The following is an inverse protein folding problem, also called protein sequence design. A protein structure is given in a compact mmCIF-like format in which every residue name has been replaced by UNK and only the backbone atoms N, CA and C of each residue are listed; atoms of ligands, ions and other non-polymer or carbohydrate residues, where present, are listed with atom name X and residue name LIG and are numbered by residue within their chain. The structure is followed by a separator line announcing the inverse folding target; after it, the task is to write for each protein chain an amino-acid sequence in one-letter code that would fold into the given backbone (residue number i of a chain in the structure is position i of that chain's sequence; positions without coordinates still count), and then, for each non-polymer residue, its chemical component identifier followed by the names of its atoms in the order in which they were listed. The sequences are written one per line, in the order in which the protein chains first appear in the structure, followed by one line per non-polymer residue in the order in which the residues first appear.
data_IF_165323240050
#
_entry.id   IF_165323240050
#
_cell.length_a   1.000
_cell.length_b   1.000
_cell.length_c   1.000
_cell.angle_alpha   90.00
_cell.angle_beta   90.00
_cell.angle_gamma   90.00
#
_symmetry.space_group_name_H-M   'P 1'
#
loop_
_entity.id
_entity.type
_entity.pdbx_description
1 polymer ?
#
# COMPACT_ATOMS: atom_id res chain seq x y z
N UNK A 1 20.38 -12.62 12.63
CA UNK A 1 21.47 -12.49 13.67
C UNK A 1 22.30 -13.67 13.73
N UNK A 2 21.46 -14.79 13.31
CA UNK A 2 22.65 -16.10 13.38
C UNK A 2 23.85 -16.09 12.24
N UNK A 3 23.73 -15.59 11.32
CA UNK A 3 24.69 -15.76 10.55
C UNK A 3 25.85 -15.01 10.90
N UNK A 4 25.62 -13.59 11.09
CA UNK A 4 26.37 -12.97 11.61
C UNK A 4 27.20 -13.32 12.94
N UNK A 5 26.57 -13.53 13.72
CA UNK A 5 27.57 -15.00 14.62
C UNK A 5 28.52 -15.56 14.39
N UNK A 6 28.08 -16.61 13.67
CA UNK A 6 28.83 -18.01 12.81
C UNK A 6 29.93 -17.21 12.45
N UNK A 7 29.56 -16.28 11.30
CA UNK A 7 30.60 -15.42 10.53
C UNK A 7 31.94 -14.67 11.92
N UNK A 8 31.10 -13.93 12.58
CA UNK A 8 32.12 -13.79 13.71
C UNK A 8 32.71 -14.75 14.17
N UNK A 9 32.47 -15.55 14.38
CA UNK A 9 33.12 -16.99 15.22
C UNK A 9 34.74 -17.29 14.04
N UNK A 10 33.56 -17.65 13.36
CA UNK A 10 34.56 -18.28 11.90
C UNK A 10 35.84 -17.10 11.36
N UNK A 11 35.47 -16.10 11.25
CA UNK A 11 36.67 -15.12 11.23
C UNK A 11 37.81 -14.74 12.33
N UNK A 12 37.34 -14.89 13.97
CA UNK A 12 38.32 -15.12 15.17
C UNK A 12 38.85 -16.01 15.16
N UNK A 13 38.54 -17.64 14.65
CA UNK A 13 39.15 -18.70 14.48
C UNK A 13 40.52 -18.60 13.41
N UNK A 14 40.18 -17.90 12.34
CA UNK A 14 41.48 -17.37 11.16
C UNK A 14 42.09 -16.36 11.69
N UNK A 15 41.50 -15.60 12.35
CA UNK A 15 42.73 -14.52 13.00
C UNK A 15 43.65 -15.45 13.91
N UNK A 16 43.06 -16.38 14.68
CA UNK A 16 44.10 -17.09 15.17
C UNK A 16 45.17 -18.10 14.78
N UNK A 17 44.95 -18.01 13.34
CA UNK A 17 45.77 -19.21 12.82
C UNK A 17 46.85 -18.54 11.79
N UNK A 18 46.73 -16.94 11.79
CA UNK A 18 47.31 -16.34 11.30
C UNK A 18 47.72 -15.21 11.69
N UNK A 19 49.12 -15.11 12.32
CA UNK A 19 49.61 -14.73 12.96
C UNK A 19 50.39 -13.30 11.88
N UNK A 20 50.18 -12.22 11.66
CA UNK A 20 51.45 -11.71 10.82
C UNK A 20 51.02 -10.78 9.34
N UNK A 21 49.45 -11.02 8.94
CA UNK A 21 48.97 -11.00 8.17
C UNK A 21 47.71 -9.47 8.06
N UNK A 22 48.13 -8.53 6.81
CA UNK A 22 46.96 -7.55 7.31
C UNK A 22 45.54 -7.65 7.29
N UNK A 23 45.09 -6.63 8.30
CA UNK A 23 43.77 -6.65 8.91
C UNK A 23 42.64 -7.14 8.43
N UNK A 24 42.07 -8.20 9.23
CA UNK A 24 41.22 -8.90 7.80
C UNK A 24 39.91 -7.77 7.86
N UNK A 25 39.57 -7.50 5.98
CA UNK A 25 38.18 -6.93 5.97
C UNK A 25 37.24 -6.92 6.89
N UNK A 26 36.81 -6.26 8.17
CA UNK A 26 35.59 -6.53 8.98
C UNK A 26 34.04 -5.97 8.31
N UNK A 27 34.07 -6.80 7.78
CA UNK A 27 32.03 -6.79 7.23
C UNK A 27 31.48 -6.01 8.25
N UNK A 28 31.10 -5.40 8.81
CA UNK A 28 30.19 -4.30 9.33
C UNK A 28 28.98 -4.78 8.44
N UNK A 29 27.89 -5.44 8.40
CA UNK A 29 26.40 -5.32 7.50
C UNK A 29 25.61 -4.07 8.18
N UNK A 30 25.86 -2.95 7.82
CA UNK A 30 24.84 -1.93 8.08
C UNK A 30 23.69 -1.64 7.38
N UNK A 31 22.47 -1.82 8.22
CA UNK A 31 21.31 -2.11 7.93
C UNK A 31 21.10 -0.14 7.69
N UNK A 32 21.35 0.46 6.47
CA UNK A 32 21.04 1.91 6.36
C UNK A 32 20.01 2.51 6.28
N UNK A 33 18.00 1.48 5.97
CA UNK A 33 17.33 2.57 6.55
C UNK A 33 16.11 2.23 7.45
N UNK A 34 16.61 1.24 8.61
CA UNK A 34 16.46 1.06 9.57
C UNK A 34 17.55 0.83 10.72
N UNK A 35 18.24 1.35 10.65
CA UNK A 35 19.52 0.62 12.27
C UNK A 35 19.10 0.24 13.60
N UNK A 36 18.28 0.57 13.90
CA UNK A 36 17.87 0.05 15.12
C UNK A 36 17.08 -1.04 14.53
N UNK A 37 16.32 -1.64 13.44
CA UNK A 37 15.30 -2.91 13.32
C UNK A 37 14.06 -2.82 13.61
N UNK A 38 13.85 -1.07 13.65
CA UNK A 38 12.37 -1.33 14.70
C UNK A 38 11.18 -1.70 13.79
N UNK A 39 10.65 -3.20 13.69
CA UNK A 39 9.57 -3.39 13.61
C UNK A 39 8.32 -2.22 12.71
N UNK A 40 8.15 -1.63 13.80
CA UNK A 40 7.56 -0.34 13.62
C UNK A 40 7.40 0.28 12.24
N UNK A 41 8.86 0.78 11.89
CA UNK A 41 8.96 1.61 10.58
C UNK A 41 8.95 0.80 9.27
N UNK A 42 8.86 -0.58 9.21
CA UNK A 42 8.60 -1.71 8.30
C UNK A 42 7.12 -1.84 7.80
N UNK A 43 6.58 -2.35 9.47
CA UNK A 43 5.28 -2.40 9.21
C UNK A 43 3.86 -1.27 9.06
N UNK A 44 3.96 -0.20 9.97
CA UNK A 44 3.34 0.94 10.13
C UNK A 44 3.04 1.27 8.97
N UNK A 45 4.04 1.98 7.57
CA UNK A 45 3.54 2.37 6.28
C UNK A 45 2.89 1.18 5.52
N UNK A 46 2.91 0.13 5.88
CA UNK A 46 2.50 -1.02 5.09
C UNK A 46 0.81 -1.07 5.29
N UNK A 47 0.75 -1.13 6.79
CA UNK A 47 0.02 -0.81 7.66
C UNK A 47 -1.41 0.18 7.21
N UNK A 48 -0.85 0.99 6.91
CA UNK A 48 -1.60 2.74 6.08
C UNK A 48 -2.12 2.19 4.70
N UNK A 49 -1.28 1.66 4.12
CA UNK A 49 -2.12 1.44 2.60
C UNK A 49 -3.10 0.52 2.93
N UNK A 50 -2.81 -0.53 3.33
CA UNK A 50 -4.24 -1.60 3.77
C UNK A 50 -5.28 -1.36 4.29
N UNK A 51 -5.21 -0.78 5.38
CA UNK A 51 -6.27 0.37 6.22
C UNK A 51 -6.52 0.96 4.72
N UNK A 52 -6.70 2.37 4.37
CA UNK A 52 -6.97 2.69 3.16
C UNK A 52 -7.43 2.50 2.27
N UNK A 53 -6.62 1.08 1.57
CA UNK A 53 -7.53 0.64 0.56
C UNK A 53 -9.07 -0.15 1.15
N UNK A 54 -8.83 -0.73 2.12
CA UNK A 54 -9.97 -1.59 2.56
C UNK A 54 -10.87 -0.51 2.98
N UNK A 55 -10.99 0.52 4.23
CA UNK A 55 -12.16 1.27 3.64
C UNK A 55 -12.63 2.15 2.84
N UNK A 56 -11.41 2.44 1.77
CA UNK A 56 -12.55 3.06 0.31
C UNK A 56 -13.01 2.35 -0.01
N UNK A 57 -12.33 0.96 0.07
CA UNK A 57 -13.02 -0.06 -1.11
C UNK A 57 -14.41 -0.24 -0.22
N UNK A 58 -14.84 -0.52 0.98
CA UNK A 58 -15.99 -0.80 1.62
C UNK A 58 -16.77 0.02 1.38
N UNK A 59 -16.43 1.38 1.54
CA UNK A 59 -17.36 2.91 1.66
C UNK A 59 -17.90 3.07 0.46
N UNK A 60 -17.39 2.85 -0.79
CA UNK A 60 -17.64 2.86 -2.08
C UNK A 60 -18.51 1.69 -2.40
N UNK A 61 -17.83 0.47 -2.09
CA UNK A 61 -18.89 -0.80 -2.74
C UNK A 61 -20.41 -0.86 -2.16
N UNK A 62 -20.32 -0.39 -0.35
CA UNK A 62 -21.72 -0.67 -0.19
C UNK A 62 -22.41 0.68 -0.32
N UNK A 63 -22.00 1.83 -0.51
CA UNK A 63 -22.83 2.84 -0.51
C UNK A 63 -23.38 2.87 -2.34
N UNK A 64 -22.76 2.66 -3.07
CA UNK A 64 -23.32 2.51 -4.68
C UNK A 64 -24.47 0.92 -4.49
N UNK A 65 -23.98 -0.11 -4.22
CA UNK A 65 -25.16 -1.24 -4.00
C UNK A 65 -26.19 -1.19 -3.08
N UNK A 66 -26.15 -0.03 -1.96
CA UNK A 66 -26.89 0.49 -1.00
C UNK A 66 -28.12 1.19 -1.74
N UNK A 67 -27.68 2.11 -2.43
CA UNK A 67 -28.55 3.28 -3.95
C UNK A 67 -29.00 1.98 -4.40
N UNK A 68 -28.89 0.37 -5.06
CA UNK A 68 -29.30 -0.47 -6.35
C UNK A 68 -29.83 -0.71 -5.72
N UNK A 69 -29.62 -1.40 -4.33
CA UNK A 69 -30.77 -2.05 -3.97
C UNK A 69 -31.66 -1.09 -3.12
N UNK A 70 -32.17 -0.01 -2.99
CA UNK A 70 -33.11 1.21 -3.05
C UNK A 70 -34.17 1.52 -3.99
N UNK A 71 -33.25 1.34 -5.12
CA UNK A 71 -33.86 1.90 -6.36
C UNK A 71 -33.65 2.95 -6.97
N UNK A 72 -32.77 4.04 -6.31
CA UNK A 72 -32.50 5.01 -6.33
C UNK A 72 -31.55 5.46 -7.32
N UNK A 73 -31.35 4.35 -7.53
CA UNK A 73 -30.01 4.59 -8.87
C UNK A 73 -31.24 4.98 -10.17
N UNK A 74 -32.02 4.00 -10.61
CA UNK A 74 -32.88 4.25 -11.20
C UNK A 74 -33.45 5.76 -11.68
N UNK A 75 -33.87 6.13 -10.52
CA UNK A 75 -34.46 7.99 -10.58
C UNK A 75 -33.69 8.94 -10.84
N UNK A 76 -32.32 8.36 -10.48
CA UNK A 76 -31.17 9.51 -10.66
C UNK A 76 -30.76 9.32 -12.31
N UNK A 77 -31.04 8.43 -13.01
CA UNK A 77 -30.88 8.10 -14.35
C UNK A 77 -31.92 9.01 -15.25
N UNK A 78 -33.05 9.39 -14.81
CA UNK A 78 -33.99 9.98 -15.28
C UNK A 78 -33.38 11.47 -15.43
N UNK A 79 -32.63 12.07 -14.32
CA UNK A 79 -32.96 13.11 -14.19
C UNK A 79 -31.44 13.75 -15.47
N UNK A 80 -31.59 15.03 -15.87
CA UNK A 80 -30.87 15.68 -16.83
C UNK A 80 -29.43 15.59 -16.69
N UNK A 81 -28.78 14.99 -15.58
CA UNK A 81 -27.11 14.71 -15.16
C UNK A 81 -26.75 14.57 -16.28
N UNK A 82 -25.58 14.77 -16.24
CA UNK A 82 -24.13 13.81 -17.19
C UNK A 82 -23.52 12.68 -16.62
N UNK A 83 -23.76 11.50 -17.20
CA UNK A 83 -23.12 10.43 -16.48
C UNK A 83 -21.62 10.81 -15.56
N UNK A 84 -20.95 11.51 -16.17
CA UNK A 84 -19.86 11.69 -15.30
C UNK A 84 -19.71 12.52 -14.34
N UNK A 85 -20.59 13.62 -14.20
CA UNK A 85 -21.17 14.40 -13.03
C UNK A 85 -21.75 13.62 -12.05
N UNK A 86 -22.94 12.46 -12.31
CA UNK A 86 -23.26 11.63 -11.39
C UNK A 86 -22.41 10.88 -10.72
N UNK A 87 -21.03 10.16 -11.30
CA UNK A 87 -20.26 9.35 -10.81
C UNK A 87 -19.22 10.10 -9.85
N UNK A 88 -18.65 11.49 -10.29
CA UNK A 88 -17.88 12.05 -9.82
C UNK A 88 -18.54 12.60 -8.38
N UNK A 89 -19.84 13.49 -8.65
CA UNK A 89 -21.06 14.09 -7.11
C UNK A 89 -21.13 12.73 -6.20
N UNK A 90 -20.43 11.32 -6.85
CA UNK A 90 -20.88 10.20 -5.61
C UNK A 90 -19.91 9.73 -5.10
N UNK A 91 -18.66 9.69 -5.81
CA UNK A 91 -17.36 9.59 -5.75
C UNK A 91 -16.68 10.62 -4.60
N UNK A 92 -17.07 12.05 -4.69
CA UNK A 92 -16.44 13.12 -4.02
C UNK A 92 -16.55 12.73 -2.31
N UNK A 93 -17.78 12.19 -1.41
CA UNK A 93 -17.66 12.28 -0.08
C UNK A 93 -16.81 11.17 0.19
N UNK A 94 -16.65 10.63 -0.85
CA UNK A 94 -16.13 8.93 0.01
C UNK A 94 -14.22 9.55 -0.43
N UNK A 95 -14.21 10.34 -1.76
CA UNK A 95 -12.70 10.75 -2.01
C UNK A 95 -12.41 11.74 -0.33
N UNK A 96 -12.97 12.60 -0.12
CA UNK A 96 -13.10 13.26 1.08
C UNK A 96 -12.62 12.54 2.49
N UNK A 97 -13.37 11.72 2.65
CA UNK A 97 -13.03 10.58 3.68
C UNK A 97 -11.75 10.17 3.62
N UNK A 98 -11.40 9.41 2.43
CA UNK A 98 -10.07 8.51 2.01
C UNK A 98 -9.03 9.83 2.55
N UNK A 99 -9.08 10.64 1.70
CA UNK A 99 -8.45 12.40 2.04
C UNK A 99 -7.79 12.07 3.22
N UNK A 100 -9.43 12.54 4.36
CA UNK A 100 -9.18 12.45 5.94
C UNK A 100 -8.37 11.68 6.55
N UNK A 101 -8.65 10.37 6.12
CA UNK A 101 -8.10 9.19 6.37
C UNK A 101 -6.56 9.37 6.45
N UNK A 102 -5.94 9.87 5.11
CA UNK A 102 -4.63 9.62 4.54
C UNK A 102 -4.00 10.54 5.72
N UNK A 103 -4.74 12.15 5.95
CA UNK A 103 -3.87 13.18 7.14
C UNK A 103 -3.88 11.91 8.32
N UNK A 104 -5.36 11.67 8.55
CA UNK A 104 -5.21 11.24 10.02
C UNK A 104 -3.71 9.93 9.84
N UNK A 105 -4.04 9.35 9.71
CA UNK A 105 -3.14 8.22 9.76
C UNK A 105 -1.75 8.95 9.40
N UNK A 106 -1.25 9.66 8.50
CA UNK A 106 -0.05 10.08 8.45
C UNK A 106 0.47 10.68 9.64
N UNK A 107 -0.49 11.64 10.33
CA UNK A 107 -0.54 12.21 12.01
C UNK A 107 0.09 11.16 12.92
N UNK A 108 -1.15 10.16 12.82
CA UNK A 108 -0.40 9.16 13.99
C UNK A 108 0.86 8.16 13.63
N UNK A 109 0.87 8.35 12.67
CA UNK A 109 2.22 7.73 12.09
C UNK A 109 3.24 8.25 12.64
N UNK A 110 3.47 9.66 12.69
CA UNK A 110 4.23 10.91 12.82
C UNK A 110 4.55 11.15 14.66
N UNK A 111 3.38 11.13 15.34
CA UNK A 111 3.22 11.03 16.68
C UNK A 111 3.05 10.13 17.50
N UNK A 112 2.56 9.45 17.53
CA UNK A 112 1.85 7.91 18.12
C UNK A 112 3.36 7.03 17.87
N UNK A 113 3.59 6.52 16.99
CA UNK A 113 4.71 5.54 16.19
C UNK A 113 5.85 6.34 15.65
N UNK A 114 6.38 7.35 16.05
CA UNK A 114 7.39 8.45 16.18
C UNK A 114 8.38 7.57 14.44
N UNK A 115 7.37 6.67 13.37
CA UNK A 115 7.96 6.63 12.48
C UNK A 115 8.87 7.99 11.75
N UNK A 116 9.89 8.30 11.34
CA UNK A 116 10.55 9.46 10.63
C UNK A 116 10.30 9.69 9.46
N UNK A 117 9.26 10.47 9.11
CA UNK A 117 9.32 10.75 7.46
C UNK A 117 10.80 11.56 6.74
N UNK A 118 11.46 10.59 5.93
CA UNK A 118 12.32 10.99 5.31
C UNK A 118 12.10 12.02 4.12
N UNK A 119 11.40 11.55 3.40
CA UNK A 119 10.39 12.02 2.15
C UNK A 119 9.55 13.41 2.52
N UNK A 120 9.37 13.52 0.92
CA UNK A 120 8.96 14.68 0.39
C UNK A 120 6.99 14.48 1.04
N UNK A 121 6.54 15.16 2.00
CA UNK A 121 5.35 15.20 2.49
C UNK A 121 4.41 15.43 1.08
N UNK A 122 4.47 16.51 0.48
CA UNK A 122 3.92 16.74 -1.30
C UNK A 122 4.05 15.30 -2.27
N UNK A 123 4.39 14.86 -2.12
CA UNK A 123 4.63 13.16 -2.81
C UNK A 123 4.15 12.27 -2.31
N UNK A 124 4.25 12.51 -1.15
CA UNK A 124 3.32 11.34 -0.16
C UNK A 124 1.76 11.79 -0.77
N UNK A 125 1.54 12.80 -0.36
CA UNK A 125 0.13 13.53 -0.92
C UNK A 125 -0.47 12.75 -2.20
N UNK A 126 0.18 13.76 -3.07
CA UNK A 126 0.07 13.43 -5.02
C UNK A 126 0.13 12.19 -5.03
N UNK A 127 0.39 10.39 -4.51
CA UNK A 127 0.23 9.15 -4.91
C UNK A 127 -0.88 8.79 -3.67
N UNK A 128 -0.64 9.26 -2.94
CA UNK A 128 -1.85 8.66 -1.83
C UNK A 128 -3.33 9.17 -2.50
N UNK A 129 -3.23 10.55 -3.05
CA UNK A 129 -4.02 11.00 -4.19
C UNK A 129 -4.62 9.67 -4.95
N UNK A 130 -3.50 9.59 -5.72
CA UNK A 130 -3.45 8.90 -7.02
C UNK A 130 -4.01 7.30 -6.71
N UNK A 131 -3.30 7.18 -5.33
CA UNK A 131 -3.91 5.60 -4.96
C UNK A 131 -5.23 5.08 -4.33
N UNK A 132 -6.01 6.41 -4.03
CA UNK A 132 -7.09 6.58 -3.72
C UNK A 132 -8.07 6.49 -4.48
N UNK A 133 -7.97 7.51 -5.52
CA UNK A 133 -8.90 6.96 -6.65
C UNK A 133 -8.32 5.69 -7.38
N UNK A 134 -7.44 5.32 -7.22
CA UNK A 134 -7.46 3.58 -7.70
C UNK A 134 -8.18 2.49 -7.28
N UNK A 135 -8.26 3.15 -5.53
CA UNK A 135 -9.11 2.41 -4.58
C UNK A 135 -10.65 2.44 -4.65
N UNK A 136 -11.22 3.92 -4.80
CA UNK A 136 -12.38 4.26 -5.33
C UNK A 136 -12.74 3.15 -6.60
N UNK A 137 -12.12 3.50 -7.43
CA UNK A 137 -12.44 2.48 -8.62
C UNK A 137 -12.70 1.01 -8.26
N UNK A 138 -11.28 0.24 -7.55
CA UNK A 138 -11.99 -0.88 -7.30
C UNK A 138 -13.20 -1.24 -6.75
N UNK A 139 -13.66 0.12 -5.26
CA UNK A 139 -15.21 -0.21 -4.73
C UNK A 139 -15.93 -0.01 -5.74
N UNK A 140 -15.68 0.53 -6.97
CA UNK A 140 -17.10 0.97 -8.17
C UNK A 140 -16.90 -0.41 -8.58
N UNK A 141 -16.00 -0.98 -9.05
CA UNK A 141 -15.93 -2.09 -9.77
C UNK A 141 -16.49 -3.60 -9.23
N UNK A 142 -16.22 -3.56 -7.48
CA UNK A 142 -17.22 -4.53 -6.66
C UNK A 142 -18.61 -4.00 -6.71
N UNK A 143 -19.18 -3.02 -7.10
CA UNK A 143 -20.28 -2.73 -7.07
C UNK A 143 -21.24 -3.25 -8.35
N UNK A 144 -20.68 -2.93 -9.27
CA UNK A 144 -21.05 -3.02 -10.57
C UNK A 144 -21.78 -4.70 -10.83
N UNK A 145 -20.40 -5.99 -10.26
CA UNK A 145 -20.86 -7.12 -9.74
C UNK A 145 -21.51 -7.36 -8.84
N UNK A 146 -21.92 -7.12 -7.64
CA UNK A 146 -22.52 -7.12 -6.86
C UNK A 146 -24.00 -6.64 -7.22
N UNK A 147 -25.32 -8.19 -6.65
CA UNK A 147 -26.32 -7.71 -6.38
C UNK A 147 -27.12 -7.22 -5.35
N UNK A 148 -26.12 -7.50 -4.19
CA UNK A 148 -26.67 -6.75 -2.84
C UNK A 148 -25.44 -6.71 -1.73
N UNK A 149 -25.73 -5.67 -0.90
CA UNK A 149 -24.70 -5.49 0.27
C UNK A 149 -23.70 -6.66 0.62
N UNK A 150 -24.75 -8.08 0.72
CA UNK A 150 -23.69 -8.95 1.48
C UNK A 150 -23.04 -9.36 0.57
N UNK A 151 -23.08 -9.47 -0.95
CA UNK A 151 -22.48 -9.88 -1.76
C UNK A 151 -21.34 -9.08 -2.36
N UNK A 152 -21.19 -7.91 -2.31
CA UNK A 152 -20.37 -6.68 -1.68
C UNK A 152 -19.54 -7.12 -1.49
N UNK A 153 -19.79 -7.12 0.08
CA UNK A 153 -19.22 -7.44 1.31
C UNK A 153 -18.20 -8.66 1.19
N UNK A 154 -18.75 -9.67 0.64
CA UNK A 154 -18.35 -11.11 0.35
C UNK A 154 -16.98 -10.77 -1.01
N UNK A 155 -17.45 -10.05 -1.95
CA UNK A 155 -16.43 -10.05 -2.80
C UNK A 155 -14.72 -9.06 -1.98
N UNK A 156 -15.37 -7.69 -1.16
CA UNK A 156 -14.64 -7.11 -1.00
C UNK A 156 -13.64 -7.83 -0.11
N UNK A 157 -14.34 -8.97 0.89
CA UNK A 157 -13.13 -9.72 1.44
C UNK A 157 -12.59 -10.10 0.50
N UNK A 158 -12.92 -11.36 -0.56
CA UNK A 158 -12.10 -12.34 -1.51
C UNK A 158 -10.50 -11.14 -2.43
N UNK A 159 -10.87 -9.79 -2.32
CA UNK A 159 -10.02 -9.07 -2.52
C UNK A 159 -9.08 -8.17 -1.76
N UNK A 160 -9.79 -8.08 -0.33
CA UNK A 160 -8.69 -8.02 1.15
C UNK A 160 -7.86 -8.96 1.23
N UNK A 161 -8.17 -10.10 1.30
CA UNK A 161 -7.57 -11.31 1.65
C UNK A 161 -5.93 -11.22 0.81
N UNK A 162 -5.93 -11.51 -0.52
CA UNK A 162 -4.90 -11.13 -1.40
C UNK A 162 -3.99 -9.87 -1.21
N UNK A 163 -4.55 -8.79 -0.76
CA UNK A 163 -4.12 -7.43 -0.96
C UNK A 163 -3.35 -7.79 0.29
N UNK A 164 -3.39 -8.04 1.35
CA UNK A 164 -2.97 -8.27 2.69
C UNK A 164 -1.63 -9.35 2.54
N UNK A 165 -2.01 -10.46 1.91
CA UNK A 165 -0.78 -11.42 1.63
C UNK A 165 0.08 -11.02 0.82
N UNK A 166 -0.13 -10.94 -0.08
CA UNK A 166 0.59 -10.74 -1.48
C UNK A 166 0.79 -9.42 -2.25
N UNK A 167 0.52 -8.35 -1.25
CA UNK A 167 1.47 -6.66 -1.32
C UNK A 167 2.81 -6.56 -1.07
N UNK A 168 3.31 -7.66 -0.42
CA UNK A 168 4.24 -7.31 0.15
C UNK A 168 4.11 -6.36 1.53
N UNK A 169 3.21 -6.75 2.18
CA UNK A 169 2.81 -6.19 3.75
C UNK A 169 3.32 -6.90 4.29
N UNK A 170 2.77 -8.47 4.08
CA UNK A 170 3.28 -9.72 5.39
C UNK A 170 4.34 -10.03 4.54
N UNK A 171 4.18 -10.42 3.40
CA UNK A 171 5.14 -11.11 3.19
C UNK A 171 6.36 -10.52 2.24
N UNK A 172 7.48 -10.51 2.24
CA UNK A 172 8.60 -10.07 1.39
C UNK A 172 8.53 -10.42 -0.15
N UNK A 173 7.95 -9.61 -1.26
CA UNK A 173 7.65 -10.05 -2.85
C UNK A 173 8.47 -10.98 -3.19
N UNK A 174 10.30 -10.88 -2.56
CA UNK A 174 11.04 -11.38 -3.44
C UNK A 174 11.19 -12.81 -3.24
N UNK A 175 10.48 -13.12 -1.53
CA UNK A 175 10.35 -15.12 -1.44
C UNK A 175 8.99 -15.63 -1.63
N UNK A 176 7.93 -14.78 -3.14
CA UNK A 176 7.09 -15.29 -3.67
C UNK A 176 7.51 -15.91 -4.50
N UNK A 177 6.92 -17.21 -4.96
CA UNK A 177 6.58 -18.13 -6.10
C UNK A 177 5.91 -17.13 -7.15
N UNK A 178 6.56 -17.16 -8.79
CA UNK A 178 6.55 -16.65 -9.60
C UNK A 178 5.14 -16.50 -9.62
N UNK A 179 3.71 -17.33 -10.23
CA UNK A 179 2.80 -17.10 -10.66
C UNK A 179 1.75 -16.53 -9.02
N UNK A 180 2.33 -16.13 -7.85
CA UNK A 180 1.61 -15.37 -6.45
C UNK A 180 2.44 -13.98 -6.40
N UNK A 181 3.57 -13.99 -7.38
CA UNK A 181 4.24 -12.59 -7.27
C UNK A 181 3.08 -11.63 -8.36
N UNK A 182 2.80 -12.59 -9.82
CA UNK A 182 1.99 -11.64 -10.84
C UNK A 182 0.98 -11.58 -10.26
N UNK A 183 0.04 -12.10 -9.28
CA UNK A 183 -1.50 -12.09 -8.84
C UNK A 183 -1.24 -11.11 -8.11
N UNK A 184 -0.13 -10.73 -6.95
CA UNK A 184 0.11 -9.45 -6.52
C UNK A 184 0.44 -8.25 -6.90
N UNK A 185 1.00 -8.31 -8.19
CA UNK A 185 0.69 -6.80 -9.03
C UNK A 185 0.06 -6.50 -9.56
N UNK A 186 -1.65 -7.37 -9.92
CA UNK A 186 -2.41 -6.97 -9.62
C UNK A 186 -3.21 -5.84 -8.82
N UNK A 187 -2.47 -5.66 -7.79
CA UNK A 187 -3.54 -5.38 -6.70
C UNK A 187 -2.73 -3.89 -7.11
N UNK A 188 -3.81 -2.89 -6.79
CA UNK A 188 -3.19 -1.57 -6.56
C UNK A 188 -2.60 -1.11 -5.35
N UNK A 189 -2.28 -1.64 -3.98
CA UNK A 189 -1.66 -1.57 -2.85
C UNK A 189 -0.51 -2.11 -2.59
N UNK A 190 0.04 -2.90 -3.59
CA UNK A 190 1.08 -3.42 -3.93
C UNK A 190 1.87 -2.00 -4.33
N UNK A 191 1.85 -1.66 -5.02
CA UNK A 191 2.25 -0.59 -5.75
C UNK A 191 2.39 1.08 -4.39
N UNK A 192 1.44 1.16 -3.73
CA UNK A 192 0.99 1.94 -2.73
C UNK A 192 1.98 1.68 -1.44
N UNK A 193 2.38 0.69 -1.34
CA UNK A 193 2.82 0.25 -0.13
C UNK A 193 4.57 0.50 -0.34
N UNK A 194 5.08 0.45 -1.34
CA UNK A 194 6.14 0.58 -2.23
C UNK A 194 6.64 2.04 -1.92
N UNK A 195 5.53 2.71 -2.24
CA UNK A 195 5.81 4.25 -2.51
C UNK A 195 5.77 4.52 -1.33
N UNK A 196 5.04 4.37 -0.51
CA UNK A 196 4.90 4.66 1.29
C UNK A 196 6.40 3.81 1.83
N UNK A 197 6.52 3.12 1.55
CA UNK A 197 8.22 2.63 2.59
C UNK A 197 9.32 3.74 1.75
N UNK A 198 9.31 3.80 -0.06
CA UNK A 198 9.87 4.27 -0.70
C UNK A 198 10.47 5.70 -0.19
N UNK A 199 9.14 6.58 0.29
CA UNK A 199 9.15 8.12 0.69
C UNK A 199 9.72 8.23 2.09
N UNK A 200 8.75 7.69 2.97
CA UNK A 200 9.36 7.41 4.52
C UNK A 200 10.32 6.90 5.00
N UNK A 201 10.90 6.19 4.60
CA UNK A 201 12.21 5.23 4.79
C UNK A 201 13.64 5.89 3.95
N UNK A 202 13.45 6.09 2.94
CA UNK A 202 14.45 6.00 1.91
C UNK A 202 14.19 7.56 1.40
N UNK A 203 13.34 8.50 1.71
CA UNK A 203 13.50 9.79 0.95
C UNK A 203 13.49 9.63 -0.69
N UNK A 204 12.73 8.45 -1.16
CA UNK A 204 12.54 8.45 -2.53
C UNK A 204 12.32 9.22 -3.41
N UNK A 205 12.76 10.34 -4.42
CA UNK A 205 12.05 11.40 -5.27
C UNK A 205 11.33 10.54 -6.26
N UNK A 206 10.59 11.35 -6.87
CA UNK A 206 9.74 11.38 -8.11
C UNK A 206 10.22 10.21 -9.22
N UNK A 207 11.06 10.23 -9.37
CA UNK A 207 12.18 9.60 -10.05
C UNK A 207 12.12 8.24 -9.85
N UNK A 208 12.55 7.69 -8.55
CA UNK A 208 12.50 6.29 -7.98
C UNK A 208 11.23 5.71 -8.09
N UNK A 209 10.02 6.60 -8.56
CA UNK A 209 8.87 6.26 -7.75
C UNK A 209 7.67 6.11 -8.66
N UNK A 210 8.18 6.54 -10.38
CA UNK A 210 7.72 6.52 -11.35
C UNK A 210 7.01 5.78 -12.14
N UNK A 211 7.64 4.26 -11.72
CA UNK A 211 7.11 2.89 -12.03
C UNK A 211 5.66 2.64 -11.85
N UNK A 212 6.03 2.81 -10.41
CA UNK A 212 4.33 2.57 -9.29
C UNK A 212 3.58 3.88 -9.27
N UNK A 213 4.11 5.02 -10.40
CA UNK A 213 2.64 5.82 -10.09
C UNK A 213 2.59 4.95 -11.53
N UNK A 214 2.72 4.54 -12.72
CA UNK A 214 2.52 4.17 -13.80
C UNK A 214 1.30 3.08 -13.31
N UNK A 215 1.90 2.22 -12.32
CA UNK A 215 1.20 0.71 -12.19
C UNK A 215 -0.07 1.12 -11.71
N UNK A 216 -0.35 2.23 -10.88
CA UNK A 216 -1.39 2.87 -9.92
C UNK A 216 -2.55 3.18 -11.37
N UNK A 217 -2.05 4.20 -11.80
CA UNK A 217 -2.86 4.63 -13.48
C UNK A 217 -3.33 3.44 -14.15
N UNK A 218 -2.29 2.39 -14.62
CA UNK A 218 -2.59 1.48 -15.50
C UNK A 218 -3.78 0.90 -14.79
N UNK A 219 -3.61 0.32 -13.16
CA UNK A 219 -4.56 -0.63 -12.66
C UNK A 219 -6.07 0.35 -12.65
N UNK A 220 -5.66 1.57 -11.89
CA UNK A 220 -7.32 2.78 -11.94
C UNK A 220 -7.68 3.07 -13.42
N UNK A 221 -7.05 3.00 -14.00
CA UNK A 221 -7.31 3.11 -15.88
C UNK A 221 -8.31 1.78 -16.13
N UNK A 222 -8.08 0.39 -15.68
CA UNK A 222 -8.60 -0.11 -16.14
C UNK A 222 -10.04 -0.48 -15.26
N UNK A 223 -10.16 -0.11 -13.83
CA UNK A 223 -11.23 -0.41 -13.07
C UNK A 223 -11.92 1.00 -12.87
#
# INVERSE_FOLDING_TARGET
VSNAIALRKSFAVIRQRLPGQTQPVEFQPRVLFNPDMKTANFMVPGLIGIVLQVVTMFLTAFAVVREKENGTLEQLMVTPVSRLGLMVGKLAPYAFIGAFEVCMVVLLMRFLFQVPIAGSILLLAGFSLLFLLTSLGLGLMISTISANQVQAMQIAFLVMLPSVLLSGFMFPQESMPFPIYVIGQALPVTYFIRVLRGIILRDAGFIELWPQAIGLIVIGGFL
#
